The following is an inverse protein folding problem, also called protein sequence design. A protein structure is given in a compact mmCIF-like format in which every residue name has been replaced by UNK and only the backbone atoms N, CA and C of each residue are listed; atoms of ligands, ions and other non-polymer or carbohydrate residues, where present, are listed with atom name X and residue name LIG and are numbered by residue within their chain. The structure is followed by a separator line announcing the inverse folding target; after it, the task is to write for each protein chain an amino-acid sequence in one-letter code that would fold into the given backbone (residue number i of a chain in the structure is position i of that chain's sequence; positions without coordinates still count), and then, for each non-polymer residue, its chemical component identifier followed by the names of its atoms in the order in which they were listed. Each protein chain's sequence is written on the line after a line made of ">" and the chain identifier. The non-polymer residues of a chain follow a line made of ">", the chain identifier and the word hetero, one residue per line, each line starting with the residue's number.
data_IF_653562695489
#
_entry.id   IF_653562695489
#
_cell.length_a   1.000
_cell.length_b   1.000
_cell.length_c   1.000
_cell.angle_alpha   90.00
_cell.angle_beta   90.00
_cell.angle_gamma   90.00
#
_symmetry.space_group_name_H-M   'P 1'
#
loop_
_entity.id
_entity.type
_entity.pdbx_description
1 polymer ?
#
# COMPACT_ATOMS: atom_id res chain seq x y z
N UNK A 1 -37.91 -29.94 48.61
CA UNK A 1 -37.55 -28.84 48.18
C UNK A 1 -37.18 -28.73 47.22
N UNK A 2 -36.64 -27.75 46.79
CA UNK A 2 -36.66 -27.34 45.81
C UNK A 2 -35.24 -26.93 45.16
N UNK A 3 -34.59 -27.37 44.41
CA UNK A 3 -33.22 -27.01 43.54
C UNK A 3 -33.64 -25.82 43.15
N UNK A 4 -32.70 -24.69 44.15
CA UNK A 4 -32.43 -23.62 42.89
C UNK A 4 -31.94 -23.74 42.15
N UNK A 5 -32.71 -23.76 40.27
CA UNK A 5 -31.21 -23.54 39.79
C UNK A 5 -30.73 -22.22 39.19
N UNK A 6 -29.67 -22.32 39.66
CA UNK A 6 -29.11 -20.74 39.19
C UNK A 6 -29.11 -20.86 37.91
N UNK A 7 -29.62 -20.42 36.96
CA UNK A 7 -29.08 -20.30 35.72
C UNK A 7 -28.15 -19.55 35.72
N UNK A 8 -26.49 -19.32 36.34
CA UNK A 8 -25.72 -18.98 35.72
C UNK A 8 -25.97 -18.43 34.18
N UNK A 9 -26.19 -17.55 33.90
CA UNK A 9 -26.44 -16.86 32.35
C UNK A 9 -24.97 -15.78 32.15
N UNK A 10 -24.16 -16.71 31.85
CA UNK A 10 -23.25 -16.37 31.38
C UNK A 10 -23.23 -15.25 30.52
N UNK A 11 -23.54 -14.27 30.15
CA UNK A 11 -23.47 -13.48 29.35
C UNK A 11 -21.99 -13.08 29.07
N UNK A 12 -21.46 -13.88 27.68
CA UNK A 12 -19.95 -13.50 27.54
C UNK A 12 -20.39 -12.42 26.64
N UNK A 13 -20.35 -11.32 27.47
CA UNK A 13 -19.99 -10.18 26.41
C UNK A 13 -18.42 -9.90 25.73
N UNK A 14 -18.71 -10.54 24.52
CA UNK A 14 -17.70 -10.62 23.52
C UNK A 14 -17.28 -8.94 23.84
N UNK A 15 -16.04 -8.90 24.49
CA UNK A 15 -15.38 -7.60 24.06
C UNK A 15 -14.78 -7.59 22.38
N UNK A 16 -15.72 -7.01 22.07
CA UNK A 16 -14.90 -6.77 20.69
C UNK A 16 -14.29 -5.80 21.15
N UNK A 17 -12.64 -5.52 21.03
CA UNK A 17 -11.72 -4.00 21.10
C UNK A 17 -12.85 -3.79 20.03
N UNK A 18 -12.67 -2.39 20.47
CA UNK A 18 -12.87 -1.77 19.51
C UNK A 18 -11.45 -1.64 18.33
N UNK A 19 -11.90 -2.00 16.61
CA UNK A 19 -11.40 -1.63 15.57
C UNK A 19 -10.65 -0.35 16.05
N UNK A 20 -9.83 0.29 16.43
CA UNK A 20 -8.86 1.29 16.30
C UNK A 20 -8.69 1.25 14.76
N UNK A 21 -9.11 2.35 14.02
CA UNK A 21 -8.78 2.33 12.93
C UNK A 21 -7.03 2.51 12.44
N UNK A 22 -6.66 2.11 12.20
CA UNK A 22 -5.24 1.95 11.95
C UNK A 22 -4.80 3.65 11.18
N UNK A 23 -3.79 3.87 11.46
CA UNK A 23 -3.14 5.38 10.56
C UNK A 23 -2.19 4.75 9.75
N UNK A 24 -2.21 3.61 9.67
CA UNK A 24 -1.35 3.17 8.56
C UNK A 24 -1.62 2.39 7.84
N UNK A 25 -0.95 1.78 6.62
CA UNK A 25 -1.80 1.40 5.16
C UNK A 25 -0.63 0.07 4.58
N UNK A 26 -1.60 -0.92 4.49
CA UNK A 26 -0.73 -2.06 4.22
C UNK A 26 -0.96 -1.82 1.86
N UNK A 27 0.37 -1.23 2.05
CA UNK A 27 0.12 -1.37 0.27
C UNK A 27 0.54 -2.76 -0.81
N UNK A 28 -0.33 -3.23 -1.42
CA UNK A 28 0.25 -3.64 -2.24
C UNK A 28 0.44 -3.02 -3.83
N UNK A 29 1.34 -3.24 -4.65
CA UNK A 29 1.65 -2.81 -5.98
C UNK A 29 1.54 -3.62 -6.78
N UNK A 30 0.80 -3.98 -7.78
CA UNK A 30 0.91 -4.81 -9.11
C UNK A 30 1.28 -3.78 -10.21
N UNK A 31 2.55 -3.99 -11.00
CA UNK A 31 3.15 -3.81 -11.83
C UNK A 31 2.71 -4.68 -13.03
N UNK A 32 2.14 -4.29 -14.59
CA UNK A 32 1.76 -4.88 -15.54
C UNK A 32 2.39 -3.63 -16.85
N UNK A 33 2.45 -4.76 -17.71
CA UNK A 33 3.00 -3.93 -18.90
C UNK A 33 1.67 -3.50 -19.93
N UNK A 34 1.73 -2.73 -20.91
CA UNK A 34 1.09 -2.49 -21.50
C UNK A 34 0.17 -3.65 -21.57
N UNK A 35 0.47 -4.78 -22.32
CA UNK A 35 -0.88 -6.00 -22.92
C UNK A 35 -1.21 -6.29 -21.62
N UNK A 36 -0.83 -6.07 -20.09
CA UNK A 36 -1.51 -7.25 -18.94
C UNK A 36 -0.38 -7.64 -18.50
N UNK A 37 0.94 -7.72 -18.82
CA UNK A 37 1.16 -9.09 -18.57
C UNK A 37 2.10 -8.43 -16.97
N UNK A 38 2.58 -9.41 -16.03
CA UNK A 38 3.55 -8.95 -15.00
C UNK A 38 5.14 -8.70 -15.27
N UNK A 39 4.92 -7.59 -14.59
CA UNK A 39 6.74 -6.72 -15.10
C UNK A 39 7.24 -6.98 -13.99
N UNK A 40 8.23 -8.14 -13.61
CA UNK A 40 8.98 -8.64 -12.84
C UNK A 40 10.31 -7.68 -13.24
N UNK A 41 11.17 -7.32 -11.44
CA UNK A 41 11.85 -6.75 -11.24
C UNK A 41 12.20 -5.36 -11.56
N UNK A 42 10.72 -4.93 -11.39
CA UNK A 42 10.79 -3.27 -11.71
C UNK A 42 10.83 -2.70 -10.26
N UNK A 43 11.97 -2.00 -10.05
CA UNK A 43 12.32 -0.83 -9.15
C UNK A 43 10.71 0.36 -8.38
N UNK A 44 10.45 -0.42 -7.79
CA UNK A 44 9.41 0.75 -7.16
C UNK A 44 9.74 1.31 -5.62
N UNK A 45 9.59 2.61 -5.94
CA UNK A 45 9.64 3.90 -4.73
C UNK A 45 8.37 4.46 -4.27
N UNK A 46 8.59 4.37 -3.24
CA UNK A 46 7.02 5.43 -2.69
C UNK A 46 7.93 5.99 -2.01
N UNK A 47 7.29 7.43 -2.30
CA UNK A 47 7.75 8.45 -1.13
C UNK A 47 6.54 9.13 -0.57
N UNK A 48 6.38 9.44 1.24
CA UNK A 48 5.88 9.87 1.52
C UNK A 48 5.52 11.48 1.27
N UNK A 49 4.77 11.80 1.19
CA UNK A 49 4.10 13.59 0.53
C UNK A 49 4.24 14.45 1.66
N UNK A 50 2.78 13.59 2.09
CA UNK A 50 1.84 14.46 3.27
C UNK A 50 1.34 13.65 4.04
N UNK A 51 1.25 13.65 5.40
CA UNK A 51 0.50 12.74 5.95
C UNK A 51 -1.03 13.46 6.49
N UNK A 52 -2.25 12.80 7.03
CA UNK A 52 -3.26 13.24 7.19
C UNK A 52 -3.64 13.58 8.59
N UNK A 53 -2.63 12.82 9.54
CA UNK A 53 -2.17 13.24 10.85
C UNK A 53 -0.57 13.78 10.85
N UNK A 54 -0.56 14.77 10.39
CA UNK A 54 1.19 14.83 10.47
C UNK A 54 1.68 15.67 12.15
N UNK A 55 0.61 15.46 12.90
CA UNK A 55 1.11 15.77 14.36
C UNK A 55 1.55 14.22 15.16
N UNK A 56 0.94 13.14 14.80
CA UNK A 56 1.00 12.10 15.20
C UNK A 56 1.91 11.41 14.69
N UNK A 57 2.56 11.53 13.85
CA UNK A 57 4.09 11.39 12.93
C UNK A 57 4.96 11.72 13.48
N UNK A 58 6.02 10.90 14.35
CA UNK A 58 7.00 11.76 14.84
C UNK A 58 8.10 11.50 14.31
N UNK A 59 8.86 12.01 14.65
CA UNK A 59 10.54 12.45 13.55
C UNK A 59 11.14 11.17 12.83
N UNK A 60 10.65 9.91 13.63
CA UNK A 60 11.20 8.71 12.94
C UNK A 60 10.09 7.79 12.09
N UNK A 61 9.85 8.79 10.62
CA UNK A 61 9.16 8.05 10.24
C UNK A 61 10.11 7.97 8.67
N UNK A 62 9.92 6.54 8.57
CA UNK A 62 10.95 6.69 6.74
C UNK A 62 10.20 7.17 5.76
N UNK A 63 10.56 8.12 5.09
CA UNK A 63 9.66 8.49 4.20
C UNK A 63 10.02 8.24 2.74
N UNK A 64 10.60 7.17 2.23
CA UNK A 64 11.16 6.41 0.96
C UNK A 64 11.22 4.95 1.10
N UNK A 65 10.49 4.29 0.41
CA UNK A 65 10.72 2.83 0.11
C UNK A 65 11.18 2.81 -0.69
N UNK A 66 12.40 1.86 -1.07
CA UNK A 66 12.67 1.22 -2.78
C UNK A 66 12.49 -0.61 -2.75
N UNK A 67 11.89 -0.80 -3.27
CA UNK A 67 11.55 -2.12 -3.23
C UNK A 67 11.33 -3.30 -4.60
N UNK A 68 11.59 -4.39 -5.17
CA UNK A 68 11.45 -4.87 -6.63
C UNK A 68 10.32 -5.49 -6.34
N UNK A 69 9.63 -5.95 -8.36
CA UNK A 69 8.39 -6.85 -8.20
C UNK A 69 9.08 -8.12 -8.43
N UNK A 70 8.14 -9.06 -7.45
CA UNK A 70 8.45 -10.31 -7.41
C UNK A 70 8.03 -10.99 -9.47
N UNK A 71 8.27 -12.50 -9.52
CA UNK A 71 7.85 -12.83 -10.65
C UNK A 71 6.38 -12.35 -10.93
N UNK A 72 5.39 -12.16 -10.20
CA UNK A 72 3.86 -11.98 -10.33
C UNK A 72 3.85 -10.67 -10.81
N UNK A 73 4.93 -9.86 -10.64
CA UNK A 73 4.79 -8.24 -11.19
C UNK A 73 4.21 -7.60 -9.64
N UNK A 74 4.30 -8.01 -8.51
CA UNK A 74 3.89 -7.91 -7.27
C UNK A 74 4.81 -7.40 -6.17
N UNK A 75 4.67 -6.14 -5.56
CA UNK A 75 5.59 -6.01 -4.32
C UNK A 75 4.57 -5.50 -3.11
N UNK A 76 4.92 -6.13 -2.13
CA UNK A 76 4.04 -5.74 -0.41
C UNK A 76 5.30 -4.58 -0.18
N UNK A 77 4.60 -3.03 0.07
CA UNK A 77 4.89 -2.40 0.89
C UNK A 77 5.30 -2.08 2.47
N UNK A 78 6.23 -2.19 3.45
CA UNK A 78 6.05 -2.48 4.59
C UNK A 78 4.82 -0.99 5.04
N UNK A 79 4.05 -1.67 5.93
CA UNK A 79 3.23 -0.39 6.70
C UNK A 79 3.76 0.96 6.73
N UNK A 80 2.86 1.65 5.59
CA UNK A 80 2.96 3.19 5.49
C UNK A 80 1.96 4.09 6.06
N UNK A 81 2.44 5.28 6.61
CA UNK A 81 1.33 6.25 7.51
C UNK A 81 0.92 6.50 6.09
N UNK A 82 -1.11 6.48 6.52
CA UNK A 82 -2.15 7.10 5.49
C UNK A 82 -1.42 8.64 5.20
N UNK A 83 -2.18 9.32 3.96
CA UNK A 83 -1.87 10.38 3.10
C UNK A 83 -1.33 10.31 1.87
N UNK A 84 -0.83 11.14 1.55
CA UNK A 84 -0.39 11.38 0.37
C UNK A 84 0.85 10.57 -0.40
N UNK A 85 1.08 9.83 -1.28
CA UNK A 85 2.25 8.95 -1.72
C UNK A 85 2.44 9.45 -3.25
N UNK A 86 4.10 9.32 -3.09
CA UNK A 86 4.33 9.40 -4.62
C UNK A 86 5.27 8.03 -4.87
N UNK A 87 4.57 7.60 -6.10
CA UNK A 87 4.75 6.20 -6.46
C UNK A 87 5.84 6.92 -7.96
N UNK A 88 6.59 6.17 -7.42
CA UNK A 88 7.85 6.02 -8.64
C UNK A 88 8.27 4.31 -9.49
N UNK A 89 7.84 4.04 -10.80
CA UNK A 89 8.29 2.64 -10.97
C UNK A 89 9.19 3.05 -12.13
N UNK A 90 10.37 2.15 -12.19
CA UNK A 90 11.43 2.64 -12.70
C UNK A 90 11.83 0.58 -13.12
N UNK A 91 11.49 0.69 -14.68
CA UNK A 91 11.84 -0.77 -15.46
C UNK A 91 12.33 -0.91 -16.51
N UNK A 92 13.20 -1.48 -17.09
CA UNK A 92 13.27 -2.08 -18.00
C UNK A 92 12.96 -1.81 -19.48
N UNK A 93 13.04 -1.02 -20.21
CA UNK A 93 11.83 -1.03 -21.97
C UNK A 93 10.53 -1.06 -21.58
N UNK A 94 10.47 0.28 -20.31
CA UNK A 94 9.28 0.97 -19.99
C UNK A 94 9.62 2.61 -19.51
N UNK A 95 8.76 3.48 -19.91
CA UNK A 95 8.72 4.46 -19.54
C UNK A 95 8.70 4.27 -18.21
N UNK A 96 9.51 5.48 -17.23
CA UNK A 96 9.22 5.53 -16.02
C UNK A 96 7.96 5.98 -15.53
N UNK A 97 7.21 5.53 -14.44
CA UNK A 97 6.23 5.85 -14.13
C UNK A 97 6.38 6.86 -12.90
N UNK A 98 5.54 7.65 -12.49
CA UNK A 98 5.40 8.79 -11.53
C UNK A 98 4.00 9.25 -11.28
N UNK A 99 3.32 9.21 -10.15
CA UNK A 99 1.78 9.45 -9.69
C UNK A 99 2.24 9.82 -8.30
N UNK A 100 1.28 11.06 -8.04
CA UNK A 100 0.44 11.10 -6.60
C UNK A 100 -0.15 9.83 -6.46
N UNK A 101 -0.55 8.77 -5.48
CA UNK A 101 -1.97 8.90 -4.54
C UNK A 101 -2.03 8.91 -3.26
N UNK A 102 -3.40 9.08 -3.13
CA UNK A 102 -4.03 8.92 -1.64
C UNK A 102 -4.26 7.57 -1.14
N UNK A 103 -3.58 7.71 0.15
CA UNK A 103 -3.94 6.34 0.55
C UNK A 103 -4.63 6.54 1.91
N UNK A 104 -5.89 6.17 2.40
CA UNK A 104 -6.68 6.38 3.37
C UNK A 104 -7.44 5.17 3.82
N UNK A 105 -6.93 4.08 3.22
CA UNK A 105 -7.41 2.61 3.94
C UNK A 105 -6.26 1.60 4.50
N UNK A 106 -6.73 1.04 5.56
CA UNK A 106 -5.78 -0.16 6.31
C UNK A 106 -4.88 -0.58 5.10
N UNK A 107 -5.32 -0.97 3.85
CA UNK A 107 -5.18 -2.23 3.17
C UNK A 107 -5.57 -1.32 1.15
N UNK A 108 -4.52 -1.20 1.07
CA UNK A 108 -4.63 -0.61 -0.90
C UNK A 108 -3.96 -1.67 -1.56
N UNK A 109 -4.77 -1.41 -2.43
CA UNK A 109 -3.97 -2.24 -3.93
C UNK A 109 -4.01 -1.31 -4.88
N UNK A 110 -2.88 -1.14 -5.54
CA UNK A 110 -3.10 -0.16 -6.73
C UNK A 110 -2.30 -0.70 -7.80
N UNK A 111 -3.18 -1.15 -8.84
CA UNK A 111 -3.03 -1.50 -10.16
C UNK A 111 -2.42 -0.86 -11.09
N UNK A 112 -0.68 -0.84 -11.68
CA UNK A 112 -0.40 0.10 -12.40
C UNK A 112 0.19 -0.62 -13.94
N UNK A 113 -0.15 0.08 -14.78
CA UNK A 113 0.28 0.06 -15.87
C UNK A 113 1.23 0.54 -16.83
N UNK A 114 2.07 0.00 -17.18
CA UNK A 114 3.46 0.87 -17.58
C UNK A 114 3.23 1.27 -19.09
N UNK A 115 3.71 1.97 -19.58
CA UNK A 115 3.66 2.75 -21.06
C UNK A 115 5.42 1.81 -21.73
N UNK A 116 4.98 1.93 -23.09
CA UNK A 116 6.44 1.37 -23.65
C UNK A 116 7.30 2.92 -23.76
N UNK A 117 8.11 2.45 -24.10
CA UNK A 117 9.23 3.51 -23.75
C UNK A 117 8.66 4.26 -25.05
N UNK A 118 8.98 5.96 -24.92
CA UNK A 118 8.65 6.94 -26.12
C UNK A 118 9.95 6.42 -27.20
N UNK A 119 8.90 6.59 -28.61
CA UNK A 119 10.42 6.84 -29.13
C UNK A 119 11.02 7.85 -29.54
N UNK A 120 12.63 7.25 -29.52
CA UNK A 120 13.35 8.99 -29.74
C UNK A 120 13.29 9.42 -31.26
N UNK A 121 13.07 10.36 -31.32
CA UNK A 121 13.14 10.49 -32.89
C UNK A 121 14.36 11.66 -32.17
N UNK A 122 15.62 10.98 -32.95
CA UNK A 122 16.64 11.83 -33.04
C UNK A 122 16.73 13.17 -34.06
N UNK A 123 16.37 14.67 -33.85
CA UNK A 123 16.08 15.57 -34.21
C UNK A 123 17.81 16.26 -34.78
N UNK A 124 18.10 16.10 -36.35
CA UNK A 124 18.75 16.61 -37.06
C UNK A 124 18.29 17.89 -37.94
#
# INVERSE_FOLDING_TARGET
>A
MRGLILSLALVLSALVAPTQASDMTTLTIAVKSPGGRPVENASVIVKFVKGHSAAKLGKKIRKEWELRTNQDGVVKIPPIPQGTILVQIIAKDYQTFGQDFDVDEEQKTLDIKLNPPQPQYSAH
#
